data_IF_541295222072
#
_entry.id   IF_541295222072
#
_cell.length_a   1.000
_cell.length_b   1.000
_cell.length_c   1.000
_cell.angle_alpha   90.00
_cell.angle_beta   90.00
_cell.angle_gamma   90.00
#
_symmetry.space_group_name_H-M   'P 1'
#
loop_
_entity.id
_entity.type
_entity.pdbx_description
1 polymer ?
#
# COMPACT_ATOMS: atom_id res chain seq x y z
N UNK A 1 28.43 20.88 -15.51
CA UNK A 1 27.43 20.42 -14.49
C UNK A 1 25.96 20.37 -14.99
N UNK A 2 25.17 19.33 -15.50
CA UNK A 2 23.79 19.51 -15.62
C UNK A 2 23.58 17.93 -15.14
N UNK A 3 22.40 18.59 -14.15
CA UNK A 3 21.31 17.37 -13.70
C UNK A 3 20.06 17.41 -14.34
N UNK A 4 19.80 17.00 -15.25
CA UNK A 4 18.59 16.10 -15.90
C UNK A 4 18.04 14.99 -16.32
N UNK A 5 17.24 14.15 -15.82
CA UNK A 5 16.07 14.47 -15.29
C UNK A 5 14.88 13.66 -14.22
N UNK A 6 14.16 14.19 -14.00
CA UNK A 6 12.99 13.67 -13.15
C UNK A 6 12.36 12.60 -13.64
N UNK A 7 12.04 11.21 -13.51
CA UNK A 7 11.67 10.49 -14.88
C UNK A 7 9.71 10.43 -14.50
N UNK A 8 8.83 11.10 -15.10
CA UNK A 8 8.23 10.92 -14.73
C UNK A 8 7.30 9.50 -15.38
N UNK A 9 6.52 8.92 -14.25
CA UNK A 9 5.53 7.64 -14.52
C UNK A 9 4.71 7.74 -15.74
N UNK A 10 4.95 6.91 -16.50
CA UNK A 10 4.18 6.87 -17.76
C UNK A 10 2.90 6.13 -17.36
N UNK A 11 1.53 6.68 -16.89
CA UNK A 11 0.35 6.52 -16.50
C UNK A 11 -0.25 6.27 -17.85
N UNK A 12 -0.51 5.04 -17.84
CA UNK A 12 -1.28 4.08 -18.75
C UNK A 12 -0.84 3.14 -19.25
N UNK A 13 0.82 2.16 -18.92
CA UNK A 13 0.78 1.02 -18.95
C UNK A 13 0.41 0.05 -18.56
N UNK A 14 -0.60 -0.74 -18.58
CA UNK A 14 -0.93 -1.64 -17.37
C UNK A 14 0.06 -3.32 -17.70
N UNK A 15 2.01 -2.99 -17.91
CA UNK A 15 2.23 -3.81 -17.84
C UNK A 15 2.28 -4.83 -16.42
N UNK A 16 2.07 -6.22 -16.03
CA UNK A 16 1.65 -6.90 -15.02
C UNK A 16 3.30 -6.10 -14.24
N UNK A 17 2.81 -5.44 -13.23
CA UNK A 17 4.19 -5.15 -12.00
C UNK A 17 4.52 -6.35 -11.59
N UNK A 18 5.96 -6.64 -11.72
CA UNK A 18 6.90 -7.67 -11.06
C UNK A 18 6.42 -7.99 -9.69
N UNK A 19 6.01 -9.10 -9.24
CA UNK A 19 6.01 -9.09 -7.72
C UNK A 19 7.35 -9.33 -7.02
N UNK A 20 7.34 -8.32 -5.89
CA UNK A 20 8.84 -8.25 -5.26
C UNK A 20 8.54 -9.29 -3.82
N UNK A 21 9.61 -10.55 -3.93
CA UNK A 21 9.82 -11.24 -2.94
C UNK A 21 10.15 -10.54 -1.43
N UNK A 22 8.83 -10.91 -0.13
CA UNK A 22 9.09 -11.13 0.76
C UNK A 22 10.78 -11.18 1.60
N UNK A 23 11.63 -9.74 1.86
CA UNK A 23 12.23 -9.43 2.85
C UNK A 23 11.76 -10.11 4.04
N UNK A 24 12.09 -11.74 4.24
CA UNK A 24 12.08 -12.26 5.77
C UNK A 24 13.15 -11.33 6.81
N UNK A 25 14.53 -10.81 6.20
CA UNK A 25 15.22 -9.86 7.33
C UNK A 25 14.81 -8.69 8.16
N UNK A 26 13.30 -8.03 7.25
CA UNK A 26 12.31 -6.87 7.32
C UNK A 26 11.54 -7.31 8.91
N UNK A 27 11.58 -7.19 10.26
CA UNK A 27 10.70 -7.54 10.94
C UNK A 27 9.63 -7.36 10.38
N UNK A 28 8.50 -8.03 10.36
CA UNK A 28 7.16 -6.94 11.27
C UNK A 28 7.35 -5.76 11.57
N UNK A 29 6.22 -4.92 11.19
CA UNK A 29 6.34 -3.01 11.47
C UNK A 29 5.63 -3.13 12.76
N UNK A 30 5.28 -3.69 13.70
CA UNK A 30 4.37 -3.81 14.94
C UNK A 30 3.63 -2.67 14.65
N UNK A 31 4.26 -1.39 14.90
CA UNK A 31 4.02 -0.07 14.61
C UNK A 31 2.93 0.46 13.48
N UNK A 32 3.31 -0.33 12.66
CA UNK A 32 2.42 -0.07 11.46
C UNK A 32 1.27 -1.00 11.36
N UNK A 33 1.20 -2.03 11.95
CA UNK A 33 0.10 -2.75 12.22
C UNK A 33 -1.21 -1.98 13.47
N UNK A 34 -0.47 -1.64 14.02
CA UNK A 34 -1.23 -0.69 15.36
C UNK A 34 -1.48 0.31 14.98
N UNK A 35 -0.87 1.24 14.12
CA UNK A 35 -1.38 2.55 13.48
C UNK A 35 -2.67 1.98 12.99
N UNK A 36 -2.37 0.74 11.82
CA UNK A 36 -3.99 0.45 11.18
C UNK A 36 -5.02 0.47 11.41
N UNK A 37 -4.61 -0.46 12.62
CA UNK A 37 -6.40 -0.77 13.49
C UNK A 37 -6.63 0.49 14.38
N UNK A 38 -5.93 1.56 14.97
CA UNK A 38 -6.37 2.21 15.31
C UNK A 38 -6.55 3.55 14.68
N UNK A 39 -6.33 3.32 12.92
CA UNK A 39 -7.16 4.43 12.16
C UNK A 39 -8.45 3.59 11.31
N UNK A 40 -8.97 2.00 12.01
CA UNK A 40 -9.54 1.64 11.50
C UNK A 40 -11.07 2.01 11.56
N UNK A 41 -11.69 2.00 10.87
CA UNK A 41 -13.26 2.81 11.45
C UNK A 41 -14.11 1.62 11.14
N UNK A 42 -14.93 1.00 12.33
CA UNK A 42 -16.11 0.04 12.30
C UNK A 42 -16.75 0.13 10.84
N UNK A 43 -17.10 -0.50 10.15
CA UNK A 43 -18.31 -0.26 9.28
C UNK A 43 -20.04 0.03 10.00
N UNK A 44 -20.04 1.14 9.49
CA UNK A 44 -21.34 1.50 10.42
C UNK A 44 -22.15 0.94 10.00
N UNK A 45 -22.84 -0.03 8.89
CA UNK A 45 -23.65 -0.79 8.63
C UNK A 45 -23.83 -2.17 9.05
N UNK A 46 -22.64 -2.41 9.69
CA UNK A 46 -21.94 -3.75 9.50
C UNK A 46 -22.02 -4.80 8.99
N UNK A 47 -21.24 -6.28 8.63
CA UNK A 47 -20.87 -7.09 7.76
C UNK A 47 -22.51 -7.69 7.90
N UNK A 48 -23.49 -7.23 6.99
CA UNK A 48 -24.75 -7.44 6.58
C UNK A 48 -25.89 -6.68 6.73
N UNK A 49 -25.64 -5.41 5.54
CA UNK A 49 -26.27 -4.13 5.03
C UNK A 49 -27.95 -4.49 5.13
N UNK A 50 -28.54 -3.52 5.70
CA UNK A 50 -30.06 -4.29 5.51
C UNK A 50 -30.59 -4.58 4.33
N UNK A 51 -30.94 -5.86 4.79
CA UNK A 51 -32.35 -6.54 3.57
C UNK A 51 -33.17 -6.02 2.56
#
# INVERSE_FOLDING_TARGET
MSEAHGSEPDVGRTDEVPLLEVDETIPPRPEEEIADVARSQPDPLGHGGAR
#
